data_IF_487497872716
#
_entry.id   IF_487497872716
#
_cell.length_a   1.000
_cell.length_b   1.000
_cell.length_c   1.000
_cell.angle_alpha   90.00
_cell.angle_beta   90.00
_cell.angle_gamma   90.00
#
_symmetry.space_group_name_H-M   'P 1'
#
loop_
_entity.id
_entity.type
_entity.pdbx_description
1 polymer ?
#
# COMPACT_ATOMS: atom_id res chain seq x y z
N UNK A 1 18.07 27.66 -4.27
CA UNK A 1 16.79 26.76 -3.30
C UNK A 1 15.75 27.04 -3.71
N UNK A 2 14.53 26.18 -4.28
CA UNK A 2 13.10 26.82 -3.65
C UNK A 2 12.40 27.07 -2.50
N UNK A 3 11.96 28.05 -2.00
CA UNK A 3 11.09 28.15 -0.77
C UNK A 3 10.25 26.84 -0.55
N UNK A 4 10.23 26.08 0.84
CA UNK A 4 9.56 25.03 1.33
C UNK A 4 8.59 25.50 1.65
N UNK A 5 7.31 25.34 1.54
CA UNK A 5 5.85 25.91 1.99
C UNK A 5 6.11 25.74 3.23
N UNK A 6 5.36 26.70 3.89
CA UNK A 6 4.85 26.65 5.21
C UNK A 6 4.11 25.62 5.80
N UNK A 7 4.82 24.26 7.03
CA UNK A 7 4.57 23.56 7.32
C UNK A 7 2.98 22.98 6.68
N UNK A 8 3.23 22.11 5.34
CA UNK A 8 2.06 21.27 5.23
C UNK A 8 2.18 20.10 5.85
N UNK A 9 1.04 19.89 6.38
CA UNK A 9 0.37 18.85 7.24
C UNK A 9 0.58 17.60 6.20
N UNK A 10 1.27 17.43 6.23
CA UNK A 10 1.57 15.60 5.49
C UNK A 10 2.52 14.63 5.86
N UNK A 11 2.24 13.34 5.22
CA UNK A 11 2.57 12.26 5.47
C UNK A 11 2.89 11.25 4.19
N UNK A 12 4.65 11.37 4.17
CA UNK A 12 5.69 10.91 3.32
C UNK A 12 5.37 8.95 2.78
N UNK A 13 4.63 8.47 1.93
CA UNK A 13 4.83 7.15 1.90
C UNK A 13 5.71 6.34 0.93
N UNK A 14 6.26 5.70 1.25
CA UNK A 14 7.52 4.50 0.78
C UNK A 14 7.12 3.34 0.64
N UNK A 15 8.02 2.49 -0.48
CA UNK A 15 7.77 1.08 -0.68
C UNK A 15 9.57 1.05 -0.98
N UNK A 16 9.92 0.35 -0.18
CA UNK A 16 12.08 -0.42 -0.35
C UNK A 16 12.07 0.76 -0.40
N UNK A 17 12.13 2.22 0.34
CA UNK A 17 12.74 3.23 0.31
C UNK A 17 12.27 4.12 -1.13
N UNK A 18 11.73 3.77 -1.76
CA UNK A 18 11.45 5.04 -2.98
C UNK A 18 10.02 5.59 -2.75
N UNK A 19 9.92 6.62 -3.46
CA UNK A 19 8.72 7.60 -3.32
C UNK A 19 7.72 7.16 -3.68
N UNK A 20 6.62 7.04 -3.07
CA UNK A 20 4.90 6.52 -4.04
C UNK A 20 4.35 8.04 -3.71
N UNK A 21 3.39 8.64 -2.57
CA UNK A 21 2.92 9.57 -2.72
C UNK A 21 2.82 10.89 -1.43
N UNK A 22 2.12 11.65 -1.19
CA UNK A 22 2.03 12.25 -0.09
C UNK A 22 0.31 12.01 0.52
N UNK A 23 0.54 11.34 1.50
CA UNK A 23 -0.68 11.97 2.04
C UNK A 23 -1.12 13.23 2.91
N UNK A 24 -1.97 13.64 2.41
CA UNK A 24 -2.36 15.56 3.12
C UNK A 24 -3.60 15.27 4.43
N UNK A 25 -4.08 16.32 5.00
CA UNK A 25 -4.71 16.57 5.96
C UNK A 25 -6.11 15.82 5.67
N UNK A 26 -7.28 15.39 6.26
CA UNK A 26 -8.33 14.16 6.49
C UNK A 26 -8.10 13.61 5.32
N UNK A 27 -7.53 12.98 5.05
CA UNK A 27 -7.20 11.86 3.75
C UNK A 27 -6.93 10.60 4.95
N UNK A 28 -7.30 9.32 4.15
CA UNK A 28 -7.07 7.82 5.27
C UNK A 28 -5.36 7.75 5.09
N UNK A 29 -5.28 7.43 6.96
CA UNK A 29 -3.67 6.16 6.17
C UNK A 29 -3.76 5.15 5.90
N UNK A 30 -4.86 4.37 5.91
CA UNK A 30 -4.98 2.45 6.21
C UNK A 30 -6.29 2.49 4.91
N UNK A 31 -6.77 3.14 4.55
CA UNK A 31 -7.89 2.67 3.34
C UNK A 31 -7.81 1.81 2.61
N UNK A 32 -6.55 1.53 2.15
CA UNK A 32 -6.52 0.50 1.04
C UNK A 32 -6.96 -0.92 2.32
N UNK A 33 -5.97 -0.76 3.61
CA UNK A 33 -5.96 -1.79 4.74
C UNK A 33 -7.19 -2.28 4.80
N UNK A 34 -7.94 -1.49 5.05
CA UNK A 34 -9.66 -1.38 5.52
C UNK A 34 -10.48 -1.81 4.89
N UNK A 35 -10.17 -1.82 3.25
CA UNK A 35 -10.71 -2.30 2.37
C UNK A 35 -10.63 -3.91 1.66
N UNK A 36 -9.35 -3.89 2.33
CA UNK A 36 -8.45 -5.20 1.73
C UNK A 36 -8.89 -6.41 2.57
N UNK A 37 -8.37 -6.08 4.17
CA UNK A 37 -8.48 -6.79 5.01
C UNK A 37 -10.03 -7.63 5.41
N UNK A 38 -9.59 -8.59 5.99
CA UNK A 38 -10.76 -9.03 6.61
C UNK A 38 -11.05 -8.55 7.90
N UNK A 39 -12.05 -8.22 8.90
CA UNK A 39 -11.98 -7.82 10.25
C UNK A 39 -11.33 -8.45 11.27
N UNK A 40 -10.74 -9.57 11.40
CA UNK A 40 -10.15 -10.75 12.18
C UNK A 40 -8.77 -10.95 12.09
N UNK A 41 -8.40 -10.47 10.55
CA UNK A 41 -6.88 -10.52 10.07
C UNK A 41 -6.20 -9.37 10.63
N UNK A 42 -4.78 -9.36 11.10
CA UNK A 42 -3.47 -8.60 10.68
C UNK A 42 -2.80 -8.51 10.36
N UNK A 43 -3.20 -7.05 9.36
CA UNK A 43 -2.69 -7.09 8.01
C UNK A 43 -1.06 -6.14 8.29
N UNK A 44 -0.51 -7.04 7.01
CA UNK A 44 1.02 -6.83 6.89
C UNK A 44 0.93 -5.65 5.92
N UNK A 45 1.46 -4.03 6.44
CA UNK A 45 1.87 -3.24 5.63
C UNK A 45 2.70 -3.03 4.57
N UNK A 46 2.39 -2.91 3.79
CA UNK A 46 3.64 -3.12 2.02
C UNK A 46 4.26 -1.47 1.91
N UNK A 47 4.30 -0.77 2.54
CA UNK A 47 4.42 0.98 2.44
C UNK A 47 4.85 1.10 4.26
N UNK A 48 5.77 1.95 3.95
CA UNK A 48 6.53 3.07 5.01
C UNK A 48 5.62 4.18 4.98
N UNK A 49 4.89 4.63 6.50
CA UNK A 49 4.34 5.96 6.31
C UNK A 49 5.35 6.87 7.40
N UNK A 50 5.85 7.92 6.88
CA UNK A 50 6.72 9.10 7.37
C UNK A 50 5.91 10.41 7.70
N UNK A 51 5.56 10.95 8.54
CA UNK A 51 5.59 12.25 8.83
C UNK A 51 6.51 13.25 8.42
N UNK A 52 6.35 14.18 7.72
CA UNK A 52 7.51 15.18 7.53
C UNK A 52 7.07 15.97 8.74
N UNK A 53 6.17 16.37 9.51
CA UNK A 53 5.90 17.17 10.35
C UNK A 53 5.41 16.37 11.50
N UNK A 54 5.26 17.44 12.80
CA UNK A 54 4.26 16.98 13.68
C UNK A 54 2.92 16.58 13.48
N UNK A 55 2.35 15.57 13.40
CA UNK A 55 0.90 15.48 12.96
C UNK A 55 0.28 14.45 14.32
N UNK A 56 -1.10 14.82 14.00
CA UNK A 56 -2.11 14.41 14.65
C UNK A 56 -3.34 13.38 13.88
N UNK A 57 -3.10 12.29 14.12
CA UNK A 57 -4.48 11.39 13.61
C UNK A 57 -5.50 10.94 14.43
N UNK A 58 -6.63 10.40 13.93
CA UNK A 58 -7.81 10.16 14.74
C UNK A 58 -7.88 8.52 14.53
N UNK A 59 -7.71 7.41 15.60
CA UNK A 59 -7.68 6.49 15.00
C UNK A 59 -9.44 5.48 15.81
N UNK A 60 -9.28 4.47 14.70
CA UNK A 60 -10.88 3.40 15.30
C UNK A 60 -10.69 1.98 15.26
N UNK A 61 -10.67 2.00 16.27
CA UNK A 61 -11.14 0.52 16.59
C UNK A 61 -12.07 -0.26 15.57
N UNK A 62 -11.42 -1.23 14.43
CA UNK A 62 -11.83 -2.31 13.58
C UNK A 62 -13.11 -2.79 14.05
N UNK A 63 -13.17 -3.47 15.12
CA UNK A 63 -14.32 -4.30 16.15
C UNK A 63 -15.64 -3.27 16.24
N UNK A 64 -15.07 -1.91 16.75
CA UNK A 64 -16.26 -1.17 17.23
C UNK A 64 -16.92 -0.31 16.19
N UNK A 65 -15.92 -0.33 14.80
CA UNK A 65 -16.44 0.26 13.94
C UNK A 65 -17.31 -0.62 12.92
N UNK A 66 -17.02 -1.70 13.15
CA UNK A 66 -18.31 -2.48 12.58
C UNK A 66 -19.76 -2.87 12.98
N UNK A 67 -19.37 -3.10 14.48
CA UNK A 67 -20.17 -2.72 15.37
C UNK A 67 -21.44 -1.77 15.39
N UNK A 68 -20.71 -0.32 14.99
CA UNK A 68 -21.29 0.66 14.40
C UNK A 68 -22.03 0.54 12.90
N UNK A 69 -21.87 0.12 12.04
CA UNK A 69 -21.86 0.18 11.17
C UNK A 69 -23.30 -1.20 10.64
N UNK A 70 -22.92 -2.08 11.63
CA UNK A 70 -24.25 -3.11 11.69
C UNK A 70 -25.42 -1.82 12.44
N UNK A 71 -25.48 -1.32 13.24
CA UNK A 71 -26.28 -0.94 13.66
C UNK A 71 -27.12 0.11 12.48
N UNK A 72 -25.86 0.95 12.47
CA UNK A 72 -26.11 2.09 11.08
C UNK A 72 -25.67 2.16 9.90
N UNK A 73 -27.01 1.23 8.94
CA UNK A 73 -26.46 1.00 7.77
C UNK A 73 -26.16 2.27 6.55
N UNK A 74 -26.95 3.22 6.71
CA UNK A 74 -26.95 4.14 5.80
C UNK A 74 -25.16 4.83 6.21
N UNK A 75 -24.87 5.27 7.81
CA UNK A 75 -23.34 5.74 7.85
C UNK A 75 -22.63 4.81 7.11
N UNK A 76 -22.74 3.28 6.87
CA UNK A 76 -21.86 2.14 6.51
C UNK A 76 -21.26 2.62 4.95
N UNK A 77 -22.74 2.57 4.42
CA UNK A 77 -22.44 3.24 2.99
C UNK A 77 -21.88 4.42 2.33
N UNK A 78 -22.46 5.51 3.39
CA UNK A 78 -21.62 6.54 3.44
C UNK A 78 -19.95 6.46 3.37
N UNK A 79 -19.58 5.89 4.55
CA UNK A 79 -18.34 5.61 4.68
C UNK A 79 -17.71 4.84 3.62
N UNK A 80 -18.12 3.83 3.66
CA UNK A 80 -17.50 2.99 2.39
C UNK A 80 -16.89 3.56 0.74
N UNK A 81 -18.33 4.55 0.55
CA UNK A 81 -17.86 5.48 -0.55
C UNK A 81 -16.99 6.62 -0.18
N UNK A 82 -16.66 6.39 0.60
CA UNK A 82 -15.69 7.68 1.21
C UNK A 82 -13.79 6.75 0.92
N UNK A 83 -14.14 5.48 1.74
CA UNK A 83 -12.97 4.89 1.55
C UNK A 83 -12.81 4.58 0.01
N UNK A 84 -13.47 4.13 -0.37
CA UNK A 84 -13.04 3.80 -1.93
C UNK A 84 -12.63 4.77 -2.79
N UNK A 85 -13.07 5.89 -2.59
CA UNK A 85 -13.00 7.49 -3.26
C UNK A 85 -11.51 7.68 -3.07
N UNK A 86 -11.07 7.85 -1.29
CA UNK A 86 -9.59 7.79 -0.96
C UNK A 86 -8.67 6.67 -1.64
N UNK A 87 -9.14 5.60 -1.59
CA UNK A 87 -8.15 4.36 -2.32
C UNK A 87 -7.62 5.19 -3.69
N UNK A 88 -8.83 5.40 -4.79
CA UNK A 88 -8.82 6.12 -5.78
C UNK A 88 -8.24 7.44 -6.21
N UNK A 89 -8.21 8.27 -5.35
CA UNK A 89 -7.23 9.27 -5.19
C UNK A 89 -5.60 8.56 -5.37
N UNK A 90 -5.69 7.63 -4.29
CA UNK A 90 -4.30 7.52 -3.93
C UNK A 90 -3.91 6.39 -5.14
N UNK A 91 -4.34 5.61 -5.79
CA UNK A 91 -4.02 5.28 -7.17
C UNK A 91 -4.19 6.09 -8.53
N UNK A 92 -4.69 6.94 -8.55
CA UNK A 92 -4.18 8.05 -9.34
C UNK A 92 -3.17 8.63 -9.50
N UNK A 93 -2.44 8.77 -8.04
CA UNK A 93 -1.50 9.73 -7.63
C UNK A 93 -0.23 8.48 -7.91
N UNK A 94 -0.27 7.17 -8.31
CA UNK A 94 0.62 6.46 -8.25
C UNK A 94 0.74 5.83 -9.88
N UNK A 95 0.05 6.48 -10.27
CA UNK A 95 -0.57 5.99 -12.19
C UNK A 95 0.60 6.60 -12.70
N UNK A 96 1.08 7.49 -12.57
CA UNK A 96 2.22 8.79 -13.28
C UNK A 96 3.37 7.74 -13.09
N UNK A 97 3.39 7.04 -11.81
CA UNK A 97 4.85 6.37 -12.32
C UNK A 97 4.80 4.91 -11.97
N UNK A 98 4.02 3.98 -12.69
CA UNK A 98 3.84 2.97 -13.00
C UNK A 98 4.45 2.70 -14.37
N UNK A 99 6.05 2.35 -14.48
CA UNK A 99 6.96 1.66 -15.23
C UNK A 99 7.17 0.57 -15.63
N UNK A 100 7.06 -0.37 -16.78
CA UNK A 100 7.84 -1.61 -16.66
C UNK A 100 9.22 -1.61 -16.98
N UNK A 101 10.18 -2.18 -16.82
CA UNK A 101 12.08 -2.44 -17.41
C UNK A 101 11.77 -1.59 -18.74
N UNK A 102 10.95 -2.06 -19.96
CA UNK A 102 10.76 -1.43 -21.36
C UNK A 102 10.31 -0.14 -21.57
N UNK A 103 9.61 0.16 -20.15
CA UNK A 103 9.23 1.89 -20.01
C UNK A 103 7.93 1.81 -20.56
N UNK A 104 7.17 0.68 -21.03
CA UNK A 104 5.56 0.68 -20.85
C UNK A 104 5.25 1.75 -20.00
N UNK A 105 3.91 2.68 -20.11
CA UNK A 105 3.08 3.00 -18.91
C UNK A 105 2.10 2.18 -19.07
N UNK A 106 1.64 1.48 -17.27
CA UNK A 106 0.71 1.06 -17.22
C UNK A 106 -0.37 1.71 -16.65
N UNK A 107 -1.43 1.42 -17.01
CA UNK A 107 -2.65 1.79 -16.18
C UNK A 107 -3.57 1.09 -15.05
N UNK A 108 -3.13 1.19 -13.71
CA UNK A 108 -3.54 0.74 -12.55
C UNK A 108 -4.63 0.67 -12.16
N UNK A 109 -5.44 1.19 -13.01
CA UNK A 109 -7.02 1.73 -13.34
C UNK A 109 -7.86 0.73 -14.12
N UNK A 110 -7.06 0.04 -14.91
CA UNK A 110 -7.65 -1.15 -15.27
C UNK A 110 -7.62 -2.28 -14.97
N UNK A 111 -8.85 -3.26 -15.09
CA UNK A 111 -8.77 -4.20 -14.84
C UNK A 111 -7.97 -5.27 -15.18
N UNK A 112 -7.47 -5.22 -16.25
CA UNK A 112 -7.34 -6.25 -17.02
C UNK A 112 -5.90 -6.28 -18.03
N UNK A 113 -5.09 -5.03 -17.48
CA UNK A 113 -3.53 -5.09 -18.02
C UNK A 113 -2.69 -5.25 -17.17
N UNK A 114 -2.98 -6.00 -15.88
CA UNK A 114 -1.77 -6.32 -15.21
C UNK A 114 -1.79 -8.06 -15.63
N UNK A 115 -1.81 -8.29 -16.45
CA UNK A 115 -1.09 -9.94 -16.87
C UNK A 115 0.11 -10.09 -17.38
N UNK A 116 1.12 -10.14 -16.15
CA UNK A 116 2.54 -10.57 -16.43
C UNK A 116 2.78 -12.26 -16.10
N UNK A 117 2.76 -12.90 -17.05
CA UNK A 117 3.31 -14.29 -16.75
C UNK A 117 4.13 -13.82 -15.93
N UNK A 118 4.60 -14.69 -14.73
CA UNK A 118 5.02 -14.41 -13.64
C UNK A 118 7.09 -13.93 -13.94
N UNK A 119 7.22 -12.45 -13.58
CA UNK A 119 8.93 -12.74 -13.63
C UNK A 119 9.54 -13.77 -12.76
N UNK A 120 9.88 -14.55 -13.17
CA UNK A 120 10.93 -15.45 -12.97
C UNK A 120 11.92 -14.94 -12.09
N UNK A 121 11.53 -14.07 -10.42
CA UNK A 121 12.49 -14.43 -9.37
C UNK A 121 12.60 -14.53 -8.22
N UNK A 122 11.54 -15.79 -8.58
CA UNK A 122 11.98 -17.26 -7.65
C UNK A 122 13.11 -18.26 -7.97
N UNK A 123 13.68 -18.03 -8.68
CA UNK A 123 14.70 -18.57 -9.48
C UNK A 123 16.27 -18.45 -9.28
N UNK A 124 16.15 -17.64 -8.27
CA UNK A 124 17.28 -16.89 -7.51
C UNK A 124 18.22 -17.49 -6.57
N UNK A 125 17.14 -18.50 -5.94
CA UNK A 125 17.57 -18.79 -4.36
C UNK A 125 17.61 -20.46 -4.36
N UNK A 126 17.90 -20.95 -5.74
CA UNK A 126 17.73 -22.38 -5.91
C UNK A 126 19.17 -22.62 -6.21
N UNK A 127 20.04 -21.78 -6.52
CA UNK A 127 21.51 -21.75 -6.52
C UNK A 127 22.53 -21.65 -5.59
N UNK A 128 22.07 -21.66 -4.22
CA UNK A 128 23.05 -21.77 -3.46
C UNK A 128 22.75 -23.02 -2.17
N UNK A 129 22.84 -23.88 -3.08
CA UNK A 129 23.26 -25.35 -1.88
C UNK A 129 24.74 -25.32 -2.49
N UNK A 130 25.43 -25.47 -1.74
CA UNK A 130 27.10 -25.44 -1.71
C UNK A 130 26.57 -26.83 -1.38
N UNK A 131 27.35 -28.02 -2.48
CA UNK A 131 27.45 -29.38 -1.76
C UNK A 131 28.56 -30.00 -0.83
N UNK A 132 27.72 -30.70 -0.11
CA UNK A 132 28.62 -31.18 1.04
C UNK A 132 28.80 -32.47 0.28
N UNK A 133 30.44 -32.48 0.29
CA UNK A 133 31.41 -33.54 0.48
C UNK A 133 31.27 -34.78 1.32
N UNK A 134 30.87 -35.39 1.28
CA UNK A 134 30.43 -36.91 1.92
C UNK A 134 31.87 -38.05 1.57
N UNK A 135 33.17 -37.74 2.64
CA UNK A 135 33.85 -39.21 2.37
C UNK A 135 33.24 -40.32 2.38
N UNK A 136 33.69 -41.11 1.26
CA UNK A 136 34.05 -42.25 1.11
C UNK A 136 34.82 -43.04 2.04
N UNK A 137 34.84 -44.28 2.85
CA UNK A 137 35.87 -44.89 3.05
C UNK A 137 35.35 -46.26 2.92
N UNK A 138 36.14 -47.36 2.62
CA UNK A 138 36.16 -48.82 2.83
C UNK A 138 35.66 -49.49 4.39
#
# INVERSE_FOLDING_TARGET
>A
MPPVPPFSYRVCVTVNGEFLHYIYPFQFLDSPEWDSLRPSEEGVFQVTLRADNPCRYVVWRRKKLYLLFAKHRYIAKIFALVVRNDITDKLYSLNDKAFDCSGHRYDLRLPSYCHMPGTELEKADVFLQVPVQRPKTA
#
